data_IF_482705171100
#
_entry.id   IF_482705171100
#
_cell.length_a   1.000
_cell.length_b   1.000
_cell.length_c   1.000
_cell.angle_alpha   90.00
_cell.angle_beta   90.00
_cell.angle_gamma   90.00
#
_symmetry.space_group_name_H-M   'P 1'
#
loop_
_entity.id
_entity.type
_entity.pdbx_description
1 polymer ?
#
# COMPACT_ATOMS: atom_id res chain seq x y z
N UNK A 1 6.03 62.23 43.56
CA UNK A 1 5.22 61.91 41.72
C UNK A 1 6.46 61.33 41.16
N UNK A 2 6.13 59.74 41.41
CA UNK A 2 6.80 59.11 40.31
C UNK A 2 6.71 57.74 40.50
N UNK A 3 5.02 57.06 40.23
CA UNK A 3 4.99 55.60 40.48
C UNK A 3 5.39 54.52 39.38
N UNK A 4 6.31 54.23 39.52
CA UNK A 4 7.30 52.94 38.37
C UNK A 4 6.09 51.71 38.39
N UNK A 5 5.64 51.45 37.11
CA UNK A 5 4.64 50.36 37.26
C UNK A 5 6.02 49.91 36.47
N UNK A 6 6.42 48.58 36.91
CA UNK A 6 7.09 47.58 36.26
C UNK A 6 6.37 46.87 35.83
N UNK A 7 6.02 46.59 34.54
CA UNK A 7 5.39 45.45 33.81
C UNK A 7 6.54 44.52 33.19
N UNK A 8 6.28 43.49 34.10
CA UNK A 8 6.93 42.16 33.45
C UNK A 8 6.47 41.74 32.55
N UNK A 9 6.58 42.25 30.96
CA UNK A 9 6.53 41.17 29.99
C UNK A 9 6.35 39.77 29.93
N UNK A 10 5.86 39.14 29.97
CA UNK A 10 6.41 37.11 29.73
C UNK A 10 5.96 37.10 29.04
N UNK A 11 7.13 36.99 27.98
CA UNK A 11 7.23 36.62 26.65
C UNK A 11 6.72 34.87 26.44
N UNK A 12 5.84 34.28 26.38
CA UNK A 12 5.42 33.02 26.09
C UNK A 12 5.85 32.58 25.22
N UNK A 13 7.09 32.03 25.32
CA UNK A 13 7.50 31.61 23.83
C UNK A 13 7.37 30.02 23.37
N UNK A 14 6.02 30.40 22.45
CA UNK A 14 4.76 28.91 22.09
C UNK A 14 5.94 28.52 21.13
N UNK A 15 6.61 27.43 21.72
CA UNK A 15 7.17 26.73 20.20
C UNK A 15 5.99 25.90 19.43
N UNK A 16 5.59 25.81 18.44
CA UNK A 16 5.14 25.59 17.65
C UNK A 16 5.78 24.03 17.34
N UNK A 17 4.64 23.22 17.93
CA UNK A 17 5.24 21.46 17.53
C UNK A 17 4.46 21.55 15.93
N UNK A 18 5.30 21.34 14.80
CA UNK A 18 4.88 21.58 13.60
C UNK A 18 4.50 20.15 13.43
N UNK A 19 3.47 19.43 13.40
CA UNK A 19 3.06 18.18 13.19
C UNK A 19 3.45 18.23 11.55
N UNK A 20 4.71 17.47 11.61
CA UNK A 20 4.83 17.15 10.32
C UNK A 20 4.01 16.15 10.06
N UNK A 21 2.69 16.49 9.11
CA UNK A 21 1.98 15.06 8.78
C UNK A 21 2.97 14.79 7.36
N UNK A 22 3.42 13.12 7.59
CA UNK A 22 4.22 12.04 6.70
C UNK A 22 3.25 12.69 5.65
N UNK A 23 3.74 13.33 4.56
CA UNK A 23 3.29 14.14 3.10
C UNK A 23 3.29 12.45 2.09
N UNK A 24 2.27 12.13 1.54
CA UNK A 24 2.49 10.77 0.86
C UNK A 24 2.91 11.44 -0.53
N UNK A 25 4.07 11.47 -0.70
CA UNK A 25 4.83 11.79 -2.46
C UNK A 25 4.14 11.09 -3.50
N UNK A 26 3.30 10.18 -3.49
CA UNK A 26 2.95 9.31 -4.40
C UNK A 26 1.25 10.31 -5.19
N UNK A 27 0.71 10.80 -3.89
CA UNK A 27 -0.73 12.02 -4.28
C UNK A 27 -0.17 13.47 -4.93
N UNK A 28 1.35 13.55 -5.34
CA UNK A 28 2.36 14.85 -5.84
C UNK A 28 1.37 14.74 -7.58
N UNK A 29 1.66 13.27 -7.91
CA UNK A 29 1.47 13.09 -9.24
C UNK A 29 0.57 12.29 -9.62
N UNK A 30 -0.23 11.58 -8.73
CA UNK A 30 -1.63 10.99 -8.37
C UNK A 30 -2.31 11.24 -7.39
N UNK A 31 -3.12 12.46 -8.05
CA UNK A 31 -4.18 13.25 -6.80
C UNK A 31 -5.59 12.99 -7.22
N UNK A 32 -6.26 12.72 -6.21
CA UNK A 32 -7.48 12.08 -6.27
C UNK A 32 -7.85 11.08 -6.81
N UNK A 33 -7.17 10.43 -6.18
CA UNK A 33 -7.05 8.71 -6.00
C UNK A 33 -8.07 8.54 -5.01
N UNK A 34 -8.95 7.67 -4.98
CA UNK A 34 -9.84 7.34 -3.63
C UNK A 34 -9.11 6.34 -2.81
N UNK A 35 -8.92 6.05 -0.99
CA UNK A 35 -8.67 5.23 -0.76
C UNK A 35 -9.64 3.64 -1.06
N UNK A 36 -8.62 2.97 -1.23
CA UNK A 36 -8.90 1.24 -1.26
C UNK A 36 -10.30 0.93 -0.58
N UNK A 37 -10.59 1.73 0.76
CA UNK A 37 -11.40 1.23 1.73
C UNK A 37 -11.77 2.47 2.85
N UNK A 38 -12.82 2.24 3.28
CA UNK A 38 -13.42 3.32 3.82
C UNK A 38 -12.12 3.16 4.98
N UNK A 39 -11.96 4.61 5.32
CA UNK A 39 -10.53 4.37 6.26
C UNK A 39 -11.19 4.09 7.79
N UNK A 40 -12.18 4.04 8.28
CA UNK A 40 -12.80 3.29 9.28
C UNK A 40 -12.85 1.43 9.26
N UNK A 41 -12.74 1.21 8.19
CA UNK A 41 -12.85 -0.52 8.15
C UNK A 41 -11.44 -1.05 8.62
N UNK A 42 -11.92 -2.68 8.90
CA UNK A 42 -11.12 -3.37 9.32
C UNK A 42 -9.88 -3.51 8.91
N UNK A 43 -9.83 -3.97 7.50
CA UNK A 43 -8.69 -3.74 6.30
C UNK A 43 -8.14 -2.64 6.46
N UNK A 44 -8.49 -1.56 6.74
CA UNK A 44 -7.77 -0.21 6.23
C UNK A 44 -7.25 0.27 7.43
N UNK A 45 -7.64 0.45 8.43
CA UNK A 45 -6.94 -0.19 9.55
C UNK A 45 -5.46 -0.80 9.68
N UNK A 46 -5.98 -1.95 9.48
CA UNK A 46 -4.74 -3.63 9.17
C UNK A 46 -3.48 -3.03 8.33
N UNK A 47 -4.40 -1.93 7.12
CA UNK A 47 -2.64 -1.86 6.30
C UNK A 47 -2.32 -0.17 6.48
N UNK A 48 -3.14 0.46 7.06
CA UNK A 48 -2.50 1.88 7.66
C UNK A 48 -1.46 1.45 9.16
N UNK A 49 -1.42 0.30 9.81
CA UNK A 49 -0.58 -0.45 11.02
C UNK A 49 0.55 -1.12 10.44
N UNK A 50 0.26 -1.54 9.06
CA UNK A 50 1.42 -2.44 8.57
C UNK A 50 2.55 -1.11 7.79
N UNK A 51 1.80 0.37 7.39
CA UNK A 51 2.26 0.69 6.78
C UNK A 51 3.65 1.68 7.69
N UNK A 52 2.77 1.63 8.92
CA UNK A 52 3.23 2.72 10.38
C UNK A 52 5.05 1.26 10.46
N UNK A 53 4.40 0.12 10.51
CA UNK A 53 5.71 -1.09 10.88
C UNK A 53 6.67 -0.84 9.94
N UNK A 54 6.22 -0.52 8.67
CA UNK A 54 7.11 -0.46 7.33
C UNK A 54 7.79 0.84 7.72
N UNK A 55 7.80 1.77 8.24
CA UNK A 55 8.73 3.09 8.36
C UNK A 55 7.78 4.36 7.26
N UNK A 56 6.58 3.48 6.87
CA UNK A 56 5.38 4.43 6.05
C UNK A 56 4.31 5.05 6.38
N UNK A 57 4.46 5.38 7.51
CA UNK A 57 3.12 5.83 8.30
C UNK A 57 2.62 7.65 7.61
N UNK A 58 1.41 7.26 7.05
CA UNK A 58 0.84 8.04 6.51
C UNK A 58 0.40 7.62 4.98
N UNK A 59 1.35 7.14 4.60
CA UNK A 59 1.39 6.25 2.97
C UNK A 59 1.16 5.05 3.39
N UNK A 60 -0.37 4.54 2.61
CA UNK A 60 -0.93 3.26 2.84
C UNK A 60 -0.52 2.44 1.15
N UNK A 61 -0.06 2.90 -0.22
CA UNK A 61 0.02 2.96 -1.32
C UNK A 61 0.90 2.12 -1.11
N UNK A 62 2.46 2.45 -0.42
CA UNK A 62 3.70 1.37 -0.59
C UNK A 62 3.47 -0.23 -0.02
N UNK A 63 2.18 -0.47 0.86
CA UNK A 63 2.28 -1.17 1.66
C UNK A 63 1.64 -2.55 0.73
N UNK A 64 1.19 -2.26 -0.68
CA UNK A 64 0.75 -3.10 -1.70
C UNK A 64 1.70 -2.98 -3.20
N UNK A 65 1.88 -1.39 -3.21
CA UNK A 65 2.85 -1.19 -4.73
C UNK A 65 4.19 -1.16 -4.35
N UNK A 66 4.65 -1.35 -3.16
CA UNK A 66 6.06 -0.91 -2.88
C UNK A 66 6.85 0.01 -3.25
N UNK A 67 8.00 0.41 -3.90
CA UNK A 67 8.10 2.32 -4.41
C UNK A 67 8.88 2.82 -3.08
N UNK A 68 9.22 4.32 -3.60
CA UNK A 68 9.50 5.35 -2.54
C UNK A 68 8.28 6.35 -2.55
N UNK A 69 7.35 6.40 -1.03
CA UNK A 69 6.60 7.39 -1.13
C UNK A 69 7.55 8.68 -0.80
N UNK A 70 8.90 8.48 -0.54
CA UNK A 70 9.28 10.21 -0.17
C UNK A 70 9.49 11.01 -1.49
N UNK A 71 9.45 10.78 -2.66
CA UNK A 71 9.90 11.03 -3.69
C UNK A 71 8.78 11.87 -4.71
N UNK A 72 8.78 12.73 -4.57
CA UNK A 72 7.92 13.72 -5.93
C UNK A 72 7.75 14.31 -6.90
N UNK A 73 9.01 14.52 -7.31
CA UNK A 73 9.31 15.15 -8.11
C UNK A 73 9.74 13.92 -9.28
N UNK A 74 10.14 12.53 -9.04
CA UNK A 74 11.13 11.59 -9.96
C UNK A 74 10.25 10.57 -10.17
N UNK A 75 9.52 10.19 -11.39
CA UNK A 75 8.63 9.07 -11.73
C UNK A 75 9.74 7.44 -11.38
N UNK A 76 11.14 7.85 -12.32
CA UNK A 76 11.64 6.66 -12.06
C UNK A 76 12.16 6.20 -10.59
N UNK A 77 12.23 7.12 -9.40
CA UNK A 77 12.90 6.91 -7.83
C UNK A 77 11.56 6.46 -7.13
N UNK A 78 10.64 7.20 -7.40
CA UNK A 78 9.42 6.66 -7.15
C UNK A 78 8.87 5.50 -7.11
N UNK A 79 8.87 4.90 -8.28
CA UNK A 79 7.88 3.56 -8.92
C UNK A 79 9.89 2.49 -8.78
N UNK A 80 10.50 2.63 -7.85
CA UNK A 80 11.98 1.68 -7.62
C UNK A 80 11.81 0.74 -6.53
N UNK A 81 11.78 -0.64 -6.57
CA UNK A 81 12.25 -1.27 -5.13
C UNK A 81 11.03 -1.41 -4.69
N UNK A 82 11.21 -1.41 -3.19
CA UNK A 82 10.42 -1.45 -2.01
C UNK A 82 11.03 -0.98 -0.46
N UNK A 83 10.36 -0.64 0.50
CA UNK A 83 10.85 -0.40 1.53
C UNK A 83 11.80 -1.37 2.33
N UNK A 84 13.09 -0.96 2.56
CA UNK A 84 13.81 -2.06 3.38
C UNK A 84 13.16 -3.00 4.71
N UNK A 85 11.92 -2.54 5.12
CA UNK A 85 10.90 -3.68 5.83
C UNK A 85 10.76 -4.88 4.94
N UNK A 86 10.41 -4.64 4.03
CA UNK A 86 9.69 -5.37 3.35
C UNK A 86 10.35 -6.36 2.64
N UNK A 87 11.80 -6.20 2.09
CA UNK A 87 12.90 -6.84 1.85
C UNK A 87 12.89 -8.34 2.90
N UNK A 88 12.91 -8.08 3.97
CA UNK A 88 12.76 -9.13 4.79
C UNK A 88 11.17 -9.77 6.13
N UNK A 89 10.53 -8.79 5.45
CA UNK A 89 8.61 -9.04 5.92
C UNK A 89 7.92 -9.42 4.88
N UNK A 90 6.82 -9.77 5.63
CA UNK A 90 6.03 -9.86 4.28
C UNK A 90 5.51 -8.62 3.64
N UNK A 91 5.46 -8.36 2.72
CA UNK A 91 4.69 -7.22 1.84
C UNK A 91 5.65 -7.18 0.66
N UNK A 92 5.51 -6.23 -0.51
CA UNK A 92 5.87 -6.14 -1.80
C UNK A 92 7.61 -6.07 -1.77
N UNK A 93 8.32 -7.21 -2.20
CA UNK A 93 9.08 -7.28 -3.07
C UNK A 93 10.52 -6.26 -4.17
N UNK A 94 8.82 -5.26 -4.31
CA UNK A 94 9.55 -4.55 -5.51
C UNK A 94 8.88 -3.94 -5.63
N UNK A 95 8.86 -2.61 -6.97
CA UNK A 95 7.88 -2.18 -7.05
C UNK A 95 6.82 -2.66 -8.31
N UNK A 96 5.28 -2.93 -7.64
CA UNK A 96 4.59 -3.78 -8.32
C UNK A 96 3.12 -2.48 -8.73
N UNK A 97 3.42 -2.04 -10.05
CA UNK A 97 2.20 -1.07 -10.79
C UNK A 97 0.63 -2.10 -10.67
N UNK A 98 0.76 -2.96 -10.59
CA UNK A 98 -1.07 -4.06 -10.71
C UNK A 98 -0.49 -4.79 -9.50
N UNK A 99 -0.68 -4.30 -8.09
CA UNK A 99 -0.70 -5.35 -6.94
C UNK A 99 -1.45 -6.26 -6.82
N UNK A 100 -2.75 -6.70 -7.24
CA UNK A 100 -3.43 -7.34 -7.71
C UNK A 100 -3.29 -8.70 -8.61
N UNK A 101 -2.23 -8.55 -9.38
CA UNK A 101 -1.81 -9.80 -10.21
C UNK A 101 -1.58 -11.35 -9.43
N UNK A 102 -2.36 -12.09 -10.00
CA UNK A 102 -2.44 -13.35 -9.04
C UNK A 102 -0.99 -13.86 -9.21
N UNK A 103 0.16 -13.46 -9.74
CA UNK A 103 1.51 -14.06 -10.23
C UNK A 103 2.42 -12.93 -8.78
N UNK A 104 1.73 -12.55 -8.05
CA UNK A 104 2.53 -11.33 -6.96
C UNK A 104 1.70 -10.70 -5.79
N UNK A 105 0.34 -11.18 -6.28
CA UNK A 105 -0.91 -10.61 -5.20
C UNK A 105 -0.29 -12.11 -3.51
N UNK A 106 0.64 -12.84 -3.79
CA UNK A 106 1.23 -13.41 -2.45
C UNK A 106 1.87 -12.51 -1.51
N UNK A 107 2.29 -11.32 -2.03
CA UNK A 107 3.29 -10.37 -1.12
C UNK A 107 2.13 -8.94 -0.96
N UNK A 108 0.80 -9.26 -1.55
CA UNK A 108 -0.13 -8.04 -1.10
C UNK A 108 -1.05 -8.51 -0.63
N UNK A 109 -2.40 -8.97 -1.52
CA UNK A 109 -3.06 -9.31 -0.49
C UNK A 109 -2.70 -10.66 0.28
N UNK A 110 -2.48 -11.54 -0.35
CA UNK A 110 -1.81 -12.66 0.23
C UNK A 110 -1.13 -12.63 1.87
N UNK A 111 -0.82 -10.99 2.35
CA UNK A 111 0.04 -11.24 3.35
C UNK A 111 -1.61 -11.43 4.86
N UNK A 112 -2.13 -11.00 4.28
CA UNK A 112 -3.72 -11.12 5.11
C UNK A 112 -4.56 -12.52 4.45
N UNK A 113 -5.02 -12.59 3.10
CA UNK A 113 -6.03 -13.25 2.29
C UNK A 113 -5.44 -14.51 1.94
N UNK A 114 -4.55 -15.27 2.33
CA UNK A 114 -4.10 -16.65 2.14
C UNK A 114 -4.59 -17.51 1.24
N UNK A 115 -5.79 -17.86 1.81
CA UNK A 115 -7.06 -18.27 1.05
C UNK A 115 -7.58 -17.89 0.10
N UNK A 116 -8.24 -16.55 -0.01
CA UNK A 116 -8.81 -15.99 -1.24
C UNK A 116 -7.64 -16.25 -2.46
N UNK A 117 -6.32 -15.54 -2.33
CA UNK A 117 -5.14 -15.87 -2.91
C UNK A 117 -5.09 -17.34 -3.68
N UNK A 118 -5.21 -18.15 -2.75
CA UNK A 118 -5.01 -19.34 -3.24
C UNK A 118 -6.08 -20.03 -3.54
N UNK A 119 -7.27 -19.56 -3.95
CA UNK A 119 -8.35 -19.85 -4.35
C UNK A 119 -8.76 -19.19 -5.86
N UNK A 120 -7.93 -18.24 -6.25
CA UNK A 120 -7.51 -17.42 -7.22
C UNK A 120 -6.67 -18.39 -8.63
N UNK A 121 -5.78 -19.62 -8.00
CA UNK A 121 -5.02 -20.68 -8.21
C UNK A 121 -6.20 -21.50 -8.90
N UNK A 122 -6.85 -22.09 -7.55
CA UNK A 122 -7.88 -23.78 -7.87
C UNK A 122 -8.99 -23.25 -8.06
N UNK A 123 -9.38 -22.02 -8.87
CA UNK A 123 -10.58 -21.91 -9.70
C UNK A 123 -10.74 -22.58 -11.04
N UNK A 124 -11.60 -22.67 -11.35
CA UNK A 124 -12.13 -23.25 -12.53
C UNK A 124 -11.49 -22.99 -13.97
N UNK A 125 -11.29 -22.06 -13.98
CA UNK A 125 -10.70 -20.95 -14.89
C UNK A 125 -9.08 -20.87 -14.98
N UNK A 126 -8.61 -20.84 -13.89
CA UNK A 126 -6.86 -21.11 -13.51
C UNK A 126 -7.15 -22.16 -13.75
N UNK A 127 -7.39 -23.43 -13.26
CA UNK A 127 -7.32 -25.33 -13.37
C UNK A 127 -7.29 -25.41 -14.42
N UNK A 128 -8.20 -25.06 -15.64
CA UNK A 128 -8.47 -25.59 -16.87
C UNK A 128 -9.60 -26.45 -16.85
N UNK A 129 -10.07 -27.03 -15.12
CA UNK A 129 -11.09 -27.92 -15.06
C UNK A 129 -12.76 -27.66 -15.52
N UNK A 130 -13.06 -26.61 -16.15
CA UNK A 130 -14.28 -26.96 -17.01
C UNK A 130 -14.24 -25.33 -18.16
N UNK A 131 -13.45 -25.60 -18.49
CA UNK A 131 -12.70 -24.80 -19.71
C UNK A 131 -13.37 -25.71 -20.92
N UNK A 132 -13.86 -25.37 -22.38
CA UNK A 132 -13.89 -26.13 -23.46
C UNK A 132 -13.09 -27.45 -23.18
N UNK A 133 -11.90 -26.68 -23.28
CA UNK A 133 -10.77 -28.35 -22.89
C UNK A 133 -11.34 -29.39 -22.28
N UNK A 134 -12.10 -29.27 -21.65
CA UNK A 134 -12.91 -31.02 -21.64
C UNK A 134 -14.05 -31.29 -22.37
N UNK A 135 -14.74 -30.39 -23.41
CA UNK A 135 -15.62 -30.65 -23.95
C UNK A 135 -14.73 -31.11 -25.54
N UNK A 136 -13.43 -30.49 -25.35
CA UNK A 136 -12.73 -31.29 -26.35
C UNK A 136 -12.11 -32.63 -26.32
N UNK A 137 -11.96 -33.04 -24.98
CA UNK A 137 -11.54 -34.32 -24.20
C UNK A 137 -13.12 -35.38 -23.84
N UNK A 138 -14.38 -34.34 -23.85
CA UNK A 138 -15.20 -35.36 -24.06
C UNK A 138 -16.10 -35.26 -25.35
N UNK A 139 -15.96 -35.14 -26.13
CA UNK A 139 -16.22 -34.91 -27.39
C UNK A 139 -14.99 -35.37 -29.04
N UNK A 140 -14.28 -36.03 -28.11
CA UNK A 140 -12.94 -36.57 -29.30
C UNK A 140 -11.70 -35.72 -28.96
N UNK A 141 -10.77 -35.64 -28.76
CA UNK A 141 -9.38 -35.27 -28.75
C UNK A 141 -9.20 -35.24 -30.20
N UNK A 142 -8.38 -34.43 -30.55
CA UNK A 142 -8.17 -33.43 -32.01
C UNK A 142 -7.89 -35.06 -33.08
N UNK A 143 -7.04 -36.23 -31.91
CA UNK A 143 -6.85 -37.71 -33.27
C UNK A 143 -7.82 -38.50 -32.88
N UNK A 144 -8.74 -38.63 -31.75
CA UNK A 144 -9.59 -39.81 -31.28
C UNK A 144 -8.77 -40.88 -29.82
#
# INVERSE_FOLDING_TARGET
MKRYIKITIGVFLVLGISTMAAENGCVHCHDGLAPIRAHKSGMMQAILKKAKEAGAKGNDCVVCHGGNASVEDNKTQAHSGTLKYFLSHEGPKDFYPYPASPWINANTCGMCHKTQVSAQWNNLMATEQGKIHGAIWGFGAKEG
#
